data_IF_729872358820
#
_entry.id   IF_729872358820
#
_cell.length_a   1.000
_cell.length_b   1.000
_cell.length_c   1.000
_cell.angle_alpha   90.00
_cell.angle_beta   90.00
_cell.angle_gamma   90.00
#
_symmetry.space_group_name_H-M   'P 1'
#
loop_
_entity.id
_entity.type
_entity.pdbx_description
1 polymer ?
#
# COMPACT_ATOMS: atom_id res chain seq x y z
N UNK A 1 3.46 56.53 -15.84
CA UNK A 1 4.95 55.56 -14.85
C UNK A 1 4.34 53.99 -14.28
N UNK A 2 3.37 54.49 -13.26
CA UNK A 2 3.13 53.03 -12.57
C UNK A 2 2.01 52.11 -13.43
N UNK A 3 2.01 52.03 -14.77
CA UNK A 3 1.17 51.00 -15.21
C UNK A 3 2.22 50.26 -16.07
N UNK A 4 3.64 50.39 -16.16
CA UNK A 4 4.35 49.87 -16.65
C UNK A 4 5.16 49.07 -15.36
N UNK A 5 4.86 49.75 -14.32
CA UNK A 5 5.71 48.89 -13.22
C UNK A 5 4.89 47.22 -12.95
N UNK A 6 3.53 47.61 -12.89
CA UNK A 6 2.62 46.79 -12.90
C UNK A 6 2.47 45.68 -13.85
N UNK A 7 2.89 45.52 -15.06
CA UNK A 7 2.86 44.65 -15.82
C UNK A 7 4.30 44.12 -15.83
N UNK A 8 5.48 45.08 -15.28
CA UNK A 8 6.67 44.27 -15.23
C UNK A 8 6.56 43.18 -14.31
N UNK A 9 6.17 43.56 -13.11
CA UNK A 9 5.53 42.78 -11.97
C UNK A 9 5.28 41.46 -12.46
N UNK A 10 3.65 41.51 -13.13
CA UNK A 10 2.93 40.29 -14.01
C UNK A 10 4.16 39.48 -14.11
N UNK A 11 4.58 40.51 -15.66
CA UNK A 11 5.85 39.45 -16.12
C UNK A 11 6.63 38.76 -15.48
N UNK A 12 7.26 39.35 -14.13
CA UNK A 12 8.30 38.49 -13.08
C UNK A 12 7.40 37.37 -12.44
N UNK A 13 6.08 37.90 -11.91
CA UNK A 13 5.41 36.61 -11.16
C UNK A 13 5.30 35.73 -12.48
N UNK A 14 5.12 35.82 -13.35
CA UNK A 14 4.46 34.52 -14.54
C UNK A 14 5.96 33.82 -14.75
N UNK A 15 6.96 34.70 -15.06
CA UNK A 15 8.62 33.98 -15.26
C UNK A 15 9.00 32.87 -13.78
N UNK A 16 8.47 33.50 -12.75
CA UNK A 16 8.46 32.53 -11.52
C UNK A 16 7.75 31.28 -11.21
N UNK A 17 6.58 31.60 -11.67
CA UNK A 17 5.57 30.47 -11.97
C UNK A 17 5.81 29.52 -12.91
N UNK A 18 6.11 29.77 -14.10
CA UNK A 18 6.98 29.08 -15.08
C UNK A 18 8.13 28.22 -14.45
N UNK A 19 9.01 28.72 -13.91
CA UNK A 19 10.69 28.04 -13.34
C UNK A 19 10.01 27.12 -12.12
N UNK A 20 8.78 26.85 -11.88
CA UNK A 20 8.17 26.38 -11.03
C UNK A 20 7.78 25.11 -10.95
N UNK A 21 7.24 25.04 -12.48
CA UNK A 21 6.59 24.14 -12.94
C UNK A 21 7.09 23.06 -14.18
N UNK A 22 8.22 23.11 -13.87
CA UNK A 22 9.28 22.06 -14.63
C UNK A 22 8.93 21.13 -14.15
N UNK A 23 8.23 19.70 -14.66
CA UNK A 23 8.06 18.58 -13.99
C UNK A 23 9.61 18.42 -13.70
N UNK A 24 10.13 17.95 -12.39
CA UNK A 24 11.41 17.56 -12.56
C UNK A 24 11.27 15.98 -13.04
N UNK A 25 11.56 15.43 -13.76
CA UNK A 25 11.97 14.11 -14.38
C UNK A 25 12.65 13.37 -13.24
N UNK A 26 12.13 12.81 -12.23
CA UNK A 26 12.75 11.99 -10.95
C UNK A 26 13.06 10.36 -11.50
N UNK A 27 14.45 10.39 -11.97
CA UNK A 27 14.55 9.58 -12.24
C UNK A 27 14.26 8.63 -11.15
N UNK A 28 13.91 7.49 -11.23
CA UNK A 28 13.33 6.17 -10.85
C UNK A 28 14.98 5.37 -10.66
N UNK A 29 15.80 5.28 -9.42
CA UNK A 29 16.65 4.15 -9.67
C UNK A 29 16.18 2.98 -10.08
N UNK A 30 17.21 2.50 -11.02
CA UNK A 30 16.95 0.98 -11.68
C UNK A 30 17.37 -0.04 -10.64
N UNK A 31 16.40 -0.92 -9.86
CA UNK A 31 16.88 -1.75 -8.90
C UNK A 31 17.68 -2.77 -10.01
N UNK A 32 18.81 -3.23 -9.10
CA UNK A 32 19.21 -4.32 -9.62
C UNK A 32 18.27 -5.83 -9.25
N UNK A 33 18.22 -6.75 -10.11
CA UNK A 33 17.46 -7.72 -10.20
C UNK A 33 17.66 -8.75 -8.79
N UNK A 34 16.75 -9.72 -7.94
CA UNK A 34 16.99 -10.43 -6.86
C UNK A 34 18.05 -11.81 -7.19
N UNK A 35 19.39 -11.58 -6.34
CA UNK A 35 20.09 -12.76 -6.53
C UNK A 35 19.58 -13.78 -6.00
N UNK A 36 20.32 -15.34 -6.68
CA UNK A 36 19.89 -15.81 -6.81
C UNK A 36 20.39 -16.72 -5.05
N UNK A 37 21.37 -16.00 -4.66
CA UNK A 37 22.32 -16.36 -3.60
C UNK A 37 22.19 -15.24 -2.56
N UNK A 38 22.22 -15.10 -1.00
CA UNK A 38 21.71 -14.59 0.05
C UNK A 38 22.80 -13.36 -0.19
N UNK A 39 23.84 -13.11 -1.05
CA UNK A 39 24.50 -11.86 -0.71
C UNK A 39 24.38 -11.07 -3.08
N UNK A 40 24.46 -9.64 -3.06
CA UNK A 40 24.57 -9.25 -4.12
C UNK A 40 25.95 -8.39 -4.08
N UNK A 41 26.94 -8.34 -4.57
CA UNK A 41 27.83 -7.22 -4.72
C UNK A 41 27.91 -7.43 -6.21
N UNK A 42 28.22 -5.80 -6.32
CA UNK A 42 28.12 -4.72 -7.54
C UNK A 42 29.58 -4.62 -7.28
N UNK A 43 30.17 -3.91 -6.55
CA UNK A 43 31.58 -3.18 -6.16
C UNK A 43 32.69 -4.59 -5.90
N UNK A 44 32.71 -5.63 -6.16
CA UNK A 44 33.25 -6.34 -5.25
C UNK A 44 34.35 -6.53 -3.82
N UNK A 45 33.03 -5.96 -3.29
CA UNK A 45 33.70 -5.18 -1.50
C UNK A 45 33.79 -6.59 -0.49
N UNK A 46 32.72 -7.89 -0.95
CA UNK A 46 32.53 -8.74 -0.38
C UNK A 46 33.77 -9.98 -0.80
N UNK A 47 34.58 -10.58 0.62
CA UNK A 47 35.11 -11.62 -0.25
C UNK A 47 34.80 -12.96 0.50
N UNK A 48 35.48 -13.86 -0.13
CA UNK A 48 35.12 -14.87 -0.80
C UNK A 48 34.36 -15.74 0.57
N UNK A 49 35.68 -15.48 2.09
CA UNK A 49 34.93 -15.59 3.35
C UNK A 49 33.78 -14.85 3.56
N UNK A 50 33.04 -13.81 3.84
CA UNK A 50 31.93 -12.88 3.80
C UNK A 50 30.87 -13.56 3.11
N UNK A 51 31.14 -14.04 1.84
CA UNK A 51 29.79 -14.65 1.17
C UNK A 51 29.73 -16.18 1.34
N UNK A 52 30.71 -16.99 1.90
CA UNK A 52 30.08 -17.93 2.38
C UNK A 52 29.69 -18.36 3.33
N UNK A 53 30.48 -17.04 4.79
CA UNK A 53 29.62 -17.27 5.74
C UNK A 53 27.96 -16.70 5.74
N UNK A 54 27.62 -15.60 5.05
CA UNK A 54 26.43 -15.20 5.26
C UNK A 54 25.44 -16.55 4.38
N UNK A 55 25.84 -17.46 3.11
CA UNK A 55 25.45 -18.31 2.79
C UNK A 55 25.29 -19.48 3.77
N UNK A 56 26.18 -19.77 4.38
CA UNK A 56 25.87 -20.57 5.41
C UNK A 56 25.00 -20.45 6.81
N UNK A 57 25.11 -19.30 7.48
CA UNK A 57 24.24 -18.93 7.99
C UNK A 57 22.90 -19.02 7.43
N UNK A 58 22.33 -18.11 6.25
CA UNK A 58 21.07 -18.58 5.59
C UNK A 58 20.77 -20.09 5.38
N UNK A 59 21.40 -21.07 5.25
CA UNK A 59 21.37 -22.06 5.33
C UNK A 59 21.15 -22.54 6.24
N UNK A 60 21.58 -22.53 7.89
CA UNK A 60 21.22 -23.13 8.68
C UNK A 60 19.50 -22.48 9.19
N UNK A 61 19.45 -21.27 8.96
CA UNK A 61 18.03 -20.35 9.09
C UNK A 61 16.97 -21.25 8.58
N UNK A 62 17.37 -21.64 7.73
CA UNK A 62 15.84 -23.00 6.96
C UNK A 62 15.39 -23.74 7.43
N UNK A 63 16.37 -24.31 8.34
CA UNK A 63 15.93 -25.98 9.64
C UNK A 63 15.43 -24.78 10.66
N UNK A 64 15.73 -23.92 11.05
CA UNK A 64 14.90 -23.19 12.00
C UNK A 64 13.31 -22.97 11.61
N UNK A 65 12.73 -22.87 12.32
CA UNK A 65 11.01 -22.72 13.36
C UNK A 65 10.49 -21.54 12.13
N UNK A 66 11.21 -20.56 12.88
CA UNK A 66 11.12 -19.17 12.20
C UNK A 66 11.89 -18.66 11.13
N UNK A 67 12.68 -19.47 10.51
CA UNK A 67 13.42 -19.21 8.75
C UNK A 67 14.38 -18.04 8.83
N UNK A 68 14.37 -16.74 9.59
CA UNK A 68 14.88 -15.85 9.64
C UNK A 68 15.40 -15.73 8.06
N UNK A 69 15.60 -14.84 7.10
CA UNK A 69 16.69 -14.41 6.27
C UNK A 69 17.17 -13.61 5.97
N UNK A 70 19.14 -13.25 6.18
CA UNK A 70 19.53 -12.12 5.99
C UNK A 70 20.15 -11.98 4.69
N UNK A 71 20.04 -11.03 4.14
CA UNK A 71 20.20 -10.85 2.82
C UNK A 71 21.46 -9.40 3.00
N UNK A 72 22.42 -9.27 2.29
CA UNK A 72 23.71 -8.53 2.16
C UNK A 72 23.67 -7.76 0.79
N UNK A 73 23.61 -6.71 0.40
CA UNK A 73 23.61 -5.98 -1.03
C UNK A 73 24.70 -5.27 -1.09
N UNK A 74 25.61 -4.97 -1.63
CA UNK A 74 26.41 -4.18 -2.03
C UNK A 74 26.39 -3.85 -3.34
N UNK A 75 26.13 -2.06 -3.55
CA UNK A 75 26.00 -1.35 -4.54
C UNK A 75 26.66 -0.14 -4.84
N UNK A 76 27.03 0.18 -5.75
CA UNK A 76 27.65 0.91 -6.69
C UNK A 76 27.18 2.39 -6.54
N UNK A 77 26.23 2.52 -6.57
CA UNK A 77 25.27 3.80 -6.73
C UNK A 77 23.66 3.71 -5.98
N UNK A 78 23.26 4.44 -5.09
CA UNK A 78 21.73 4.58 -5.37
C UNK A 78 21.24 5.46 -6.41
N UNK A 79 21.57 6.06 -7.45
CA UNK A 79 20.75 6.61 -8.80
C UNK A 79 20.81 8.25 -8.09
N UNK A 80 21.09 8.53 -6.82
CA UNK A 80 20.51 10.02 -6.37
C UNK A 80 19.62 9.88 -5.31
N UNK A 81 18.88 8.66 -5.41
CA UNK A 81 18.16 8.00 -3.88
C UNK A 81 18.33 8.13 -2.50
N UNK A 82 17.62 8.65 -1.97
CA UNK A 82 18.08 8.52 -0.71
C UNK A 82 18.52 6.52 -0.06
N UNK A 83 19.64 6.41 0.44
CA UNK A 83 19.66 5.02 0.74
C UNK A 83 18.56 4.22 1.88
N UNK A 84 17.86 4.98 2.43
CA UNK A 84 17.05 4.25 3.28
C UNK A 84 15.44 4.09 2.04
N UNK A 85 15.23 4.94 1.10
CA UNK A 85 14.37 4.88 0.57
C UNK A 85 14.73 3.56 -0.81
N UNK A 86 15.74 3.75 -0.82
CA UNK A 86 16.37 2.89 -1.80
C UNK A 86 16.32 1.39 -1.23
N UNK A 87 17.04 0.87 0.18
CA UNK A 87 16.61 -0.41 0.81
C UNK A 87 15.11 -0.99 1.02
N UNK A 88 14.45 -0.13 0.80
CA UNK A 88 12.94 -0.22 1.56
C UNK A 88 12.64 -0.60 0.22
N UNK A 89 12.51 -0.23 -0.78
CA UNK A 89 12.22 -0.30 -1.76
C UNK A 89 12.83 -1.64 -2.69
N UNK A 90 14.02 -1.93 -3.10
CA UNK A 90 15.09 -3.28 -2.68
C UNK A 90 14.40 -4.30 -1.84
N UNK A 91 14.33 -4.26 -0.47
CA UNK A 91 13.78 -4.88 0.77
C UNK A 91 12.68 -5.50 -0.31
N UNK A 92 11.77 -5.05 -0.87
CA UNK A 92 10.43 -5.24 -1.17
C UNK A 92 10.31 -5.60 -2.37
N UNK A 93 11.28 -5.35 -3.57
CA UNK A 93 11.39 -6.07 -5.22
C UNK A 93 11.84 -7.49 -4.69
N UNK A 94 12.45 -7.92 -4.04
CA UNK A 94 13.20 -8.58 -3.90
C UNK A 94 12.99 -9.89 -2.52
N UNK A 95 11.46 -9.36 -1.81
CA UNK A 95 10.89 -10.27 -1.27
C UNK A 95 11.37 -10.75 0.08
N UNK A 96 12.78 -10.21 0.93
CA UNK A 96 13.41 -10.24 1.91
C UNK A 96 12.36 -10.99 2.70
N UNK A 97 12.39 -12.29 2.87
CA UNK A 97 12.01 -13.31 4.04
C UNK A 97 10.63 -13.87 3.38
N UNK A 98 9.80 -14.66 4.75
CA UNK A 98 8.96 -15.07 4.02
C UNK A 98 7.42 -14.14 4.37
N UNK A 99 6.69 -13.92 3.71
CA UNK A 99 5.90 -12.75 3.74
C UNK A 99 4.64 -13.58 4.93
N UNK A 100 4.45 -14.44 5.24
CA UNK A 100 3.38 -14.32 6.36
C UNK A 100 4.16 -14.56 7.59
N UNK A 101 5.25 -14.43 7.45
CA UNK A 101 6.42 -14.05 9.34
C UNK A 101 6.89 -12.57 9.30
N UNK A 102 7.48 -11.79 8.35
CA UNK A 102 8.01 -10.99 8.17
C UNK A 102 9.05 -10.90 8.25
N UNK A 103 9.89 -11.98 8.43
CA UNK A 103 11.05 -12.22 8.90
C UNK A 103 11.95 -12.47 8.52
N UNK A 104 12.31 -11.03 7.42
CA UNK A 104 13.23 -10.42 6.26
C UNK A 104 14.79 -9.20 7.13
N UNK A 105 15.67 -9.59 6.50
CA UNK A 105 16.45 -8.89 7.46
C UNK A 105 17.39 -8.35 5.87
N UNK A 106 17.29 -6.57 5.29
CA UNK A 106 18.47 -6.91 4.79
C UNK A 106 19.66 -5.47 5.23
N UNK A 107 20.75 -5.97 4.53
CA UNK A 107 22.24 -4.84 5.11
C UNK A 107 22.37 -4.34 4.08
N UNK A 108 22.17 -3.34 3.59
CA UNK A 108 22.36 -2.50 2.50
C UNK A 108 23.66 -1.56 2.65
N UNK A 109 24.65 -1.64 1.79
CA UNK A 109 25.73 -0.28 1.67
C UNK A 109 25.88 -0.24 0.11
N UNK A 110 25.68 1.12 0.14
CA UNK A 110 26.17 2.17 -0.82
C UNK A 110 27.46 2.85 -1.31
N UNK A 111 27.75 2.74 -2.19
CA UNK A 111 29.41 3.40 -2.19
C UNK A 111 28.84 4.78 -2.85
N UNK A 112 28.67 6.26 -2.14
CA UNK A 112 27.84 6.44 -2.33
C UNK A 112 28.56 8.34 -1.74
N UNK A 113 29.94 7.80 -1.16
CA UNK A 113 30.64 8.55 -0.37
C UNK A 113 29.93 9.79 0.72
N UNK A 114 28.68 9.10 1.28
CA UNK A 114 27.47 10.01 1.90
C UNK A 114 27.92 9.55 3.33
N UNK A 115 26.94 10.45 4.11
CA UNK A 115 27.22 10.51 5.11
C UNK A 115 26.40 9.10 6.09
N UNK A 116 25.22 8.72 5.59
CA UNK A 116 24.89 7.41 5.51
C UNK A 116 25.11 6.67 3.70
N UNK A 117 26.00 5.63 4.19
CA UNK A 117 26.29 4.91 3.45
C UNK A 117 25.46 3.27 3.76
N UNK A 118 24.81 3.08 4.66
CA UNK A 118 24.62 1.62 4.94
C UNK A 118 23.22 1.54 5.77
N UNK A 119 22.39 1.16 5.65
CA UNK A 119 20.94 1.02 6.02
C UNK A 119 20.86 -0.61 6.31
N UNK A 120 20.14 -0.75 7.44
CA UNK A 120 19.97 -1.91 7.99
C UNK A 120 18.17 -2.05 7.99
N UNK A 121 17.56 -2.82 6.81
CA UNK A 121 15.65 -2.72 6.54
C UNK A 121 15.62 -3.87 7.34
N UNK A 122 14.52 -4.43 8.37
CA UNK A 122 13.82 -5.02 8.62
C UNK A 122 12.34 -5.50 8.27
N UNK A 123 12.32 -6.50 7.96
CA UNK A 123 10.59 -6.99 8.48
C UNK A 123 10.26 -6.94 9.62
N UNK A 124 8.73 -6.30 9.91
CA UNK A 124 8.35 -6.20 11.46
C UNK A 124 7.93 -7.46 12.03
N UNK A 125 8.34 -8.89 11.37
CA UNK A 125 8.38 -10.22 12.75
C UNK A 125 9.77 -9.80 13.52
N UNK A 126 10.99 -9.18 13.34
CA UNK A 126 11.87 -9.23 13.83
C UNK A 126 12.23 -7.77 14.62
N UNK A 127 11.47 -6.72 14.35
CA UNK A 127 11.49 -5.56 14.83
C UNK A 127 11.47 -5.64 16.26
N UNK A 128 10.96 -6.50 17.01
CA UNK A 128 11.11 -6.58 18.90
C UNK A 128 12.77 -6.66 19.41
N UNK A 129 13.32 -7.15 18.24
CA UNK A 129 14.38 -7.88 18.23
C UNK A 129 15.93 -7.03 17.99
N UNK A 130 15.38 -6.50 16.48
CA UNK A 130 16.09 -5.65 15.63
C UNK A 130 15.69 -4.63 15.43
N UNK A 131 14.86 -3.93 16.77
CA UNK A 131 14.47 -2.00 16.99
C UNK A 131 15.57 -1.31 16.21
N UNK A 132 14.76 -0.17 16.28
CA UNK A 132 15.77 0.67 15.41
C UNK A 132 16.72 1.23 16.40
N UNK A 133 16.78 1.19 17.87
CA UNK A 133 18.13 1.65 18.52
C UNK A 133 19.41 0.95 18.32
N UNK A 134 18.90 -1.03 18.58
CA UNK A 134 19.43 -1.89 18.14
C UNK A 134 20.45 -1.62 17.02
N UNK A 135 19.54 -1.32 15.49
CA UNK A 135 19.97 -0.75 14.39
C UNK A 135 21.19 -0.03 14.70
N UNK A 136 20.93 1.02 15.13
CA UNK A 136 21.54 2.26 14.96
C UNK A 136 22.92 1.71 15.90
N UNK A 137 22.99 1.26 16.99
CA UNK A 137 24.05 1.01 17.79
C UNK A 137 24.96 0.04 17.02
N UNK A 138 24.74 -1.34 16.68
CA UNK A 138 25.46 -1.90 15.68
C UNK A 138 25.81 -1.06 14.36
N UNK A 139 25.35 -0.12 13.94
CA UNK A 139 25.86 0.48 13.09
C UNK A 139 26.99 1.51 13.25
N UNK A 140 26.50 2.25 14.59
CA UNK A 140 27.62 2.85 15.47
C UNK A 140 28.84 2.18 15.42
N UNK A 141 28.85 0.97 16.16
CA UNK A 141 29.71 0.42 16.69
C UNK A 141 31.00 -0.24 15.34
N UNK A 142 30.26 -0.33 14.16
CA UNK A 142 31.35 -0.92 13.14
C UNK A 142 31.68 0.53 12.32
N UNK A 143 30.89 1.21 12.67
CA UNK A 143 31.23 2.79 11.72
C UNK A 143 32.43 2.82 11.39
N UNK A 144 33.58 2.88 12.25
CA UNK A 144 34.81 3.00 11.46
C UNK A 144 35.62 2.12 10.24
N UNK A 145 35.04 0.67 10.15
CA UNK A 145 35.10 0.03 9.59
C UNK A 145 34.32 0.24 8.35
N UNK A 146 33.31 0.49 8.27
CA UNK A 146 32.11 0.81 7.11
C UNK A 146 32.79 2.53 6.13
N UNK A 147 33.13 3.05 7.20
CA UNK A 147 33.38 4.16 6.71
C UNK A 147 35.00 4.72 5.99
N UNK A 148 35.34 3.53 6.08
CA UNK A 148 36.92 3.69 5.77
C UNK A 148 37.29 3.18 4.11
N UNK A 149 38.20 3.94 3.48
CA UNK A 149 38.51 4.19 1.98
C UNK A 149 39.02 2.93 1.58
N UNK A 150 39.49 1.71 2.98
CA UNK A 150 39.99 0.48 2.44
C UNK A 150 38.83 -1.00 2.37
N UNK A 151 38.81 -0.81 0.89
CA UNK A 151 37.55 -1.93 0.64
C UNK A 151 37.87 -3.41 1.53
N UNK A 152 39.16 -3.84 2.03
CA UNK A 152 38.98 -4.48 3.49
C UNK A 152 38.58 -4.45 4.65
N UNK A 153 38.65 -3.10 4.57
CA UNK A 153 38.26 -2.95 6.17
C UNK A 153 36.76 -2.55 6.21
N UNK A 154 35.92 -2.37 4.93
CA UNK A 154 34.58 -1.99 4.41
C UNK A 154 34.13 -3.34 4.90
N UNK A 155 34.98 -4.60 4.12
CA UNK A 155 34.18 -6.22 3.92
C UNK A 155 33.78 -6.14 5.41
N UNK A 156 35.51 -5.82 6.35
CA UNK A 156 35.07 -6.55 8.09
C UNK A 156 33.98 -5.91 8.34
N UNK A 157 33.36 -4.59 8.36
CA UNK A 157 32.84 -4.01 8.83
C UNK A 157 31.23 -4.58 8.47
N UNK A 158 31.10 -4.85 7.23
CA UNK A 158 29.68 -5.63 6.75
C UNK A 158 29.50 -6.78 7.61
N UNK A 159 30.71 -7.67 7.62
CA UNK A 159 31.15 -8.90 7.67
C UNK A 159 30.70 -8.50 9.44
N UNK A 160 31.10 -7.83 10.09
CA UNK A 160 31.06 -7.72 11.40
C UNK A 160 29.20 -7.25 11.82
N UNK A 161 29.04 -6.03 10.65
CA UNK A 161 27.73 -5.77 10.75
C UNK A 161 26.24 -6.98 10.96
N UNK A 162 27.02 -7.95 9.69
CA UNK A 162 26.06 -9.03 9.80
C UNK A 162 26.44 -10.02 10.95
N UNK A 163 27.18 -10.24 11.35
CA UNK A 163 27.65 -10.99 12.67
C UNK A 163 26.63 -10.85 13.86
N UNK A 164 26.99 -9.24 14.18
CA UNK A 164 25.78 -8.85 15.10
C UNK A 164 24.57 -8.88 15.04
N UNK A 165 23.82 -8.75 13.84
CA UNK A 165 22.46 -9.05 13.75
C UNK A 165 21.90 -10.19 13.81
N UNK A 166 23.13 -11.52 13.10
CA UNK A 166 22.67 -12.85 13.54
C UNK A 166 22.55 -13.14 14.77
N UNK A 167 23.60 -13.03 15.40
CA UNK A 167 23.54 -13.03 17.37
C UNK A 167 21.92 -11.92 17.35
N UNK A 168 21.77 -11.37 16.93
CA UNK A 168 20.66 -10.75 18.32
C UNK A 168 19.42 -11.34 18.16
N UNK A 169 19.70 -12.23 16.51
CA UNK A 169 18.74 -13.10 16.11
C UNK A 169 18.62 -14.25 16.88
N UNK A 170 19.58 -14.67 17.21
CA UNK A 170 19.68 -16.57 17.72
C UNK A 170 19.95 -16.03 19.26
N UNK A 171 20.06 -15.07 19.85
CA UNK A 171 19.37 -15.19 21.19
C UNK A 171 18.41 -15.15 21.31
N UNK A 172 17.59 -14.02 20.78
CA UNK A 172 16.50 -13.76 21.05
C UNK A 172 15.66 -14.28 19.84
N UNK A 173 15.04 -15.49 20.07
CA UNK A 173 14.38 -16.09 18.84
C UNK A 173 12.97 -15.43 19.16
N UNK A 174 12.76 -15.32 17.96
CA UNK A 174 11.35 -14.35 17.44
C UNK A 174 10.27 -15.36 18.16
N UNK A 175 9.96 -14.98 19.46
CA UNK A 175 8.52 -15.43 20.03
C UNK A 175 7.53 -14.82 19.13
N UNK A 176 7.24 -15.00 18.31
CA UNK A 176 5.75 -14.80 17.00
C UNK A 176 4.70 -15.06 17.98
N UNK A 177 4.36 -14.75 19.14
CA UNK A 177 3.39 -14.82 19.73
C UNK A 177 1.94 -13.94 19.82
N UNK A 178 1.60 -14.02 18.83
CA UNK A 178 0.11 -13.90 18.00
C UNK A 178 0.27 -15.40 19.04
N UNK A 179 -0.67 -15.12 20.25
CA UNK A 179 -1.34 -16.17 21.51
C UNK A 179 -2.32 -16.71 20.53
N UNK A 180 -2.46 -18.59 20.69
CA UNK A 180 -3.50 -19.37 20.00
C UNK A 180 -4.89 -18.64 20.21
N UNK A 181 -5.10 -17.80 20.76
CA UNK A 181 -6.36 -17.12 21.21
C UNK A 181 -6.17 -16.34 20.27
N UNK A 182 -5.72 -15.56 19.60
CA UNK A 182 -5.99 -13.97 18.62
C UNK A 182 -5.83 -14.79 17.20
N UNK A 183 -4.80 -16.01 17.04
CA UNK A 183 -5.49 -16.37 15.83
C UNK A 183 -7.04 -17.18 15.32
N UNK A 184 -7.07 -17.49 16.26
CA UNK A 184 -8.31 -18.25 17.14
C UNK A 184 -9.77 -17.10 16.91
N UNK A 185 -9.42 -16.06 17.73
CA UNK A 185 -10.46 -15.26 17.76
C UNK A 185 -10.80 -14.48 16.13
N UNK A 186 -9.18 -13.93 15.39
CA UNK A 186 -9.14 -13.59 13.93
C UNK A 186 -10.18 -14.63 13.12
N UNK A 187 -9.81 -15.67 13.32
CA UNK A 187 -10.51 -17.07 12.36
C UNK A 187 -12.20 -16.81 13.23
N UNK A 188 -12.61 -16.69 14.48
CA UNK A 188 -14.27 -17.07 14.53
C UNK A 188 -14.74 -15.57 13.95
N UNK A 189 -13.83 -14.57 13.69
CA UNK A 189 -14.59 -12.71 13.31
C UNK A 189 -14.23 -12.87 11.88
N UNK A 190 -13.55 -13.49 11.54
CA UNK A 190 -12.82 -13.11 9.43
C UNK A 190 -13.71 -14.35 9.25
N UNK A 191 -13.79 -15.56 9.29
CA UNK A 191 -14.00 -16.63 8.82
C UNK A 191 -15.67 -16.49 8.12
N UNK A 192 -16.71 -15.84 9.37
CA UNK A 192 -17.89 -15.60 9.12
C UNK A 192 -18.60 -14.84 8.55
N UNK A 193 -17.49 -13.47 8.26
CA UNK A 193 -18.25 -12.45 7.38
C UNK A 193 -17.43 -12.58 5.73
N UNK A 194 -16.26 -13.57 5.77
CA UNK A 194 -16.10 -13.96 4.22
C UNK A 194 -17.26 -15.15 3.60
N UNK A 195 -17.69 -15.83 4.37
CA UNK A 195 -18.68 -16.49 4.38
C UNK A 195 -20.06 -15.94 3.83
N UNK A 196 -20.11 -14.98 5.02
CA UNK A 196 -21.66 -14.00 4.49
C UNK A 196 -21.39 -13.35 3.63
N UNK A 197 -20.40 -12.70 3.00
CA UNK A 197 -19.92 -12.03 1.98
C UNK A 197 -20.46 -13.13 0.74
N UNK A 198 -19.77 -14.18 0.66
CA UNK A 198 -19.53 -15.08 -0.71
C UNK A 198 -20.72 -15.74 -0.57
N UNK A 199 -22.12 -15.52 0.33
CA UNK A 199 -23.65 -16.41 0.62
C UNK A 199 -24.26 -15.15 0.07
N UNK A 200 -24.12 -13.53 0.01
CA UNK A 200 -24.99 -12.82 -0.40
C UNK A 200 -24.65 -12.17 -1.41
N UNK A 201 -23.22 -12.63 -2.11
CA UNK A 201 -22.92 -12.18 -3.62
C UNK A 201 -23.87 -13.53 -4.32
N UNK A 202 -23.47 -14.86 -3.76
CA UNK A 202 -24.05 -15.89 -4.82
C UNK A 202 -26.15 -15.94 -4.41
N UNK A 203 -26.65 -15.60 -3.36
CA UNK A 203 -28.25 -14.74 -3.27
C UNK A 203 -28.13 -13.97 -4.16
N UNK A 204 -27.33 -13.32 -4.50
CA UNK A 204 -28.03 -11.85 -5.35
C UNK A 204 -27.82 -12.20 -6.71
N UNK A 205 -26.89 -13.16 -6.88
CA UNK A 205 -26.71 -13.87 -8.35
C UNK A 205 -27.78 -14.84 -8.90
N UNK A 206 -28.35 -15.04 -7.98
CA UNK A 206 -29.55 -16.66 -7.95
C UNK A 206 -30.92 -15.25 -7.93
N UNK A 207 -30.86 -14.16 -7.08
CA UNK A 207 -32.01 -13.00 -7.55
C UNK A 207 -32.14 -12.52 -8.89
N UNK A 208 -31.14 -12.18 -9.03
CA UNK A 208 -31.37 -11.73 -10.72
C UNK A 208 -31.27 -12.47 -11.85
N UNK A 209 -30.68 -13.98 -11.92
CA UNK A 209 -30.85 -14.71 -12.59
C UNK A 209 -32.51 -15.46 -12.40
N UNK A 210 -33.10 -15.39 -10.82
CA UNK A 210 -34.19 -15.88 -10.78
C UNK A 210 -35.37 -15.09 -11.91
N UNK A 211 -35.04 -13.78 -11.24
CA UNK A 211 -35.50 -12.63 -11.69
C UNK A 211 -35.50 -12.28 -13.22
N UNK A 212 -34.34 -13.04 -14.23
CA UNK A 212 -34.23 -13.26 -15.61
C UNK A 212 -34.84 -14.23 -16.03
N UNK A 213 -35.44 -15.31 -15.44
CA UNK A 213 -36.07 -16.70 -16.00
C UNK A 213 -37.73 -16.63 -15.45
N UNK A 214 -37.98 -15.68 -14.72
CA UNK A 214 -39.76 -15.03 -14.63
C UNK A 214 -40.12 -14.35 -15.38
N UNK A 215 -39.44 -13.46 -16.30
CA UNK A 215 -40.07 -12.65 -17.10
C UNK A 215 -40.12 -13.54 -18.32
N UNK A 216 -41.52 -13.59 -19.05
CA UNK A 216 -41.93 -13.73 -19.51
C UNK A 216 -41.22 -13.26 -20.97
N UNK A 217 -41.88 -13.60 -22.54
CA UNK A 217 -40.94 -12.96 -23.28
C UNK A 217 -42.08 -11.71 -24.14
N UNK A 218 -43.36 -11.68 -23.05
CA UNK A 218 -44.23 -10.72 -23.53
C UNK A 218 -43.67 -9.51 -23.05
N UNK A 219 -43.20 -9.43 -21.80
CA UNK A 219 -42.44 -7.55 -21.37
C UNK A 219 -41.83 -7.26 -21.66
N UNK A 220 -40.60 -7.66 -22.33
CA UNK A 220 -39.27 -7.40 -22.81
C UNK A 220 -39.80 -5.91 -23.96
N UNK A 221 -40.77 -6.71 -24.72
CA UNK A 221 -41.03 -5.59 -26.17
C UNK A 221 -41.39 -4.50 -25.31
N UNK A 222 -42.35 -4.24 -24.22
CA UNK A 222 -43.17 -2.96 -23.62
C UNK A 222 -41.90 -1.80 -23.01
N UNK A 223 -41.29 -2.48 -22.71
CA UNK A 223 -39.87 -1.43 -21.75
C UNK A 223 -39.23 -0.87 -22.69
N UNK A 224 -38.78 -1.33 -23.44
CA UNK A 224 -38.09 -1.13 -24.87
C UNK A 224 -38.99 0.12 -25.31
N UNK A 225 -40.09 0.13 -25.57
CA UNK A 225 -40.61 1.08 -26.09
C UNK A 225 -41.53 2.74 -25.30
N UNK A 226 -41.18 2.37 -23.84
CA UNK A 226 -40.84 3.61 -23.54
C UNK A 226 -39.56 4.39 -22.93
N UNK A 227 -38.42 4.14 -23.82
CA UNK A 227 -37.24 4.74 -23.33
C UNK A 227 -36.84 5.33 -24.89
N UNK A 228 -37.40 5.33 -26.17
CA UNK A 228 -36.65 6.05 -27.08
C UNK A 228 -38.14 6.60 -27.96
N UNK A 229 -39.00 7.46 -26.75
CA UNK A 229 -40.00 8.43 -27.57
C UNK A 229 -39.93 9.59 -27.29
N UNK A 230 -38.48 9.46 -26.66
CA UNK A 230 -37.74 11.27 -26.22
C UNK A 230 -36.97 11.96 -27.64
N UNK A 231 -37.22 11.55 -28.60
CA UNK A 231 -36.15 12.13 -29.16
C UNK A 231 -36.27 11.81 -30.49
N UNK A 232 -37.64 12.12 -31.25
CA UNK A 232 -38.24 12.70 -32.88
C UNK A 232 -39.68 13.57 -32.47
N UNK A 233 -39.87 14.54 -32.53
CA UNK A 233 -40.43 15.85 -32.94
C UNK A 233 -40.70 16.66 -32.34
N UNK A 234 -39.96 18.00 -31.96
CA UNK A 234 -40.30 19.22 -32.31
C UNK A 234 -40.93 19.56 -33.44
N UNK A 235 -41.59 20.33 -33.55
CA UNK A 235 -42.41 21.15 -34.58
C UNK A 235 -43.79 20.39 -34.71
N UNK A 236 -44.78 21.14 -34.32
CA UNK A 236 -46.19 21.57 -34.66
C UNK A 236 -46.77 22.60 -33.64
N UNK A 237 -46.48 23.47 -34.35
CA UNK A 237 -47.44 24.82 -33.51
C UNK A 237 -48.88 24.51 -34.39
N UNK A 238 -50.07 25.32 -33.48
CA UNK A 238 -51.30 25.83 -33.80
C UNK A 238 -52.55 25.05 -34.27
N UNK A 239 -53.63 25.36 -34.04
CA UNK A 239 -54.82 24.82 -34.12
C UNK A 239 -55.84 24.20 -32.99
N UNK A 240 -56.46 25.13 -32.82
CA UNK A 240 -58.27 24.88 -32.30
C UNK A 240 -59.02 23.94 -31.12
N UNK A 241 -59.34 24.90 -30.86
CA UNK A 241 -60.96 25.02 -30.26
C UNK A 241 -61.30 23.65 -29.37
N UNK A 242 -62.25 24.14 -28.35
CA UNK A 242 -63.28 24.37 -28.10
C UNK A 242 -63.70 23.67 -26.54
N UNK A 243 -64.78 24.69 -25.81
CA UNK A 243 -65.28 24.50 -24.64
C UNK A 243 -65.93 23.20 -24.11
N UNK A 244 -65.95 23.48 -22.98
CA UNK A 244 -67.11 23.28 -22.20
C UNK A 244 -67.23 22.64 -20.54
N UNK A 245 -67.66 23.63 -19.89
CA UNK A 245 -67.85 23.49 -17.99
C UNK A 245 -68.39 22.63 -17.86
N UNK A 246 -68.43 22.18 -16.36
CA UNK A 246 -68.76 21.70 -15.28
C UNK A 246 -69.18 21.64 -14.32
N UNK A 247 -69.69 21.72 -13.34
CA UNK A 247 -69.65 22.20 -11.55
C UNK A 247 -70.41 21.12 -11.54
N UNK A 248 -70.34 20.71 -9.89
CA UNK A 248 -70.99 20.70 -9.05
C UNK A 248 -70.23 19.72 -7.92
N UNK A 249 -70.30 19.97 -6.46
CA UNK A 249 -71.38 20.40 -6.05
C UNK A 249 -71.49 19.94 -4.24
N UNK A 250 -71.04 20.57 -3.53
CA UNK A 250 -71.85 20.24 -1.99
C UNK A 250 -70.54 19.04 -0.87
N UNK A 251 -70.52 19.14 0.02
CA UNK A 251 -70.84 19.71 1.20
C UNK A 251 -71.23 19.19 2.60
N UNK A 252 -70.33 19.65 3.58
CA UNK A 252 -71.01 19.76 5.27
C UNK A 252 -70.72 18.44 5.81
N UNK A 253 -70.08 17.81 6.90
CA UNK A 253 -70.15 18.65 8.21
C UNK A 253 -70.54 17.17 9.30
N UNK A 254 -70.47 17.23 10.35
CA UNK A 254 -69.92 18.11 11.62
C UNK A 254 -70.34 16.98 12.86
N UNK A 255 -69.35 16.87 14.06
CA UNK A 255 -69.98 16.68 15.37
C UNK A 255 -69.51 15.30 15.77
N UNK A 256 -69.28 14.65 16.95
CA UNK A 256 -68.82 16.12 18.20
C UNK A 256 -69.08 15.01 19.56
N UNK A 257 -67.84 15.11 20.04
CA UNK A 257 -67.82 14.74 21.37
C UNK A 257 -68.08 14.06 22.56
N UNK A 258 -67.00 13.52 24.18
CA UNK A 258 -67.63 13.64 25.26
C UNK A 258 -67.41 12.17 25.66
N UNK A 259 -66.07 12.02 26.81
CA UNK A 259 -65.81 12.78 27.71
C UNK A 259 -66.04 12.08 28.78
N UNK A 260 -65.08 11.83 29.78
CA UNK A 260 -64.33 11.97 30.57
C UNK A 260 -64.09 11.58 31.88
N UNK A 261 -62.84 12.35 32.39
CA UNK A 261 -62.54 12.14 33.74
C UNK A 261 -62.70 10.91 34.76
N UNK A 262 -61.66 10.93 35.75
CA UNK A 262 -61.24 11.68 36.61
C UNK A 262 -59.94 11.47 37.18
N UNK A 263 -59.21 12.26 37.82
CA UNK A 263 -58.24 12.13 39.06
C UNK A 263 -58.68 11.22 40.64
N UNK A 264 -57.50 10.64 40.84
CA UNK A 264 -56.96 10.77 42.35
C UNK A 264 -55.24 10.70 42.05
#
# INVERSE_FOLDING_TARGET
MRKKIKLNIVLFVAILFNAIAWPQIVKAATLPSSPRSFYYDEAGLLTDSTQQLIENKNRQYKNKSHAPQVVVAVVNSTGGEQVGTYARDLFQSWRIGDYSKNNGVLILYALNNGERNVVIQVGNGLDNQLNASKRSQILEDNRTNLKSTDSLLVNQGIQQTFNSITQVIDENPSTSSASPVVKGIVFQIVAPIIIFIIVASAVGIWLTVKRYHSMSKQEFIRDTRRRNLWSYSRYRNYGDDHFDDHFSGGGGGSGGSAGGSSDI
#
